data_IF_271505144456
#
_entry.id   IF_271505144456
#
_cell.length_a   1.000
_cell.length_b   1.000
_cell.length_c   1.000
_cell.angle_alpha   90.00
_cell.angle_beta   90.00
_cell.angle_gamma   90.00
#
_symmetry.space_group_name_H-M   'P 1'
#
loop_
_entity.id
_entity.type
_entity.pdbx_description
1 polymer ?
#
# COMPACT_ATOMS: atom_id res chain seq x y z
N UNK A 1 -4.61 21.59 -3.18
CA UNK A 1 -4.90 21.16 -3.44
C UNK A 1 -4.92 19.46 -2.51
N UNK A 2 -6.22 19.25 -1.50
CA UNK A 2 -6.54 18.35 -0.58
C UNK A 2 -6.39 17.14 -1.41
N UNK A 3 -5.28 15.86 -0.90
CA UNK A 3 -5.39 14.49 -1.23
C UNK A 3 -6.92 14.12 -2.23
N UNK A 4 -8.02 14.10 -1.23
CA UNK A 4 -9.13 13.97 -0.90
C UNK A 4 -10.08 14.76 -1.68
N UNK A 5 -9.70 15.70 -2.25
CA UNK A 5 -10.82 16.73 -3.53
C UNK A 5 -10.27 15.70 -5.03
N UNK A 6 -9.25 14.96 -5.33
CA UNK A 6 -9.20 14.74 -6.78
C UNK A 6 -9.87 13.36 -6.99
N UNK A 7 -9.84 13.33 -8.20
CA UNK A 7 -10.52 12.25 -8.81
C UNK A 7 -9.35 11.09 -9.73
N UNK A 8 -9.96 10.01 -9.27
CA UNK A 8 -9.16 8.87 -9.53
C UNK A 8 -10.10 7.71 -10.65
N UNK A 9 -9.22 6.63 -11.12
CA UNK A 9 -9.92 5.75 -11.62
C UNK A 9 -9.14 4.18 -11.05
N UNK A 10 -9.52 3.31 -11.23
CA UNK A 10 -8.62 2.05 -11.16
C UNK A 10 -9.45 0.85 -11.91
N UNK A 11 -7.78 0.28 -12.53
CA UNK A 11 -8.80 -0.97 -13.31
C UNK A 11 -7.72 -2.35 -12.16
N UNK A 12 -8.78 -3.32 -12.17
CA UNK A 12 -7.84 -4.46 -11.26
C UNK A 12 -8.36 -5.81 -12.27
N UNK A 13 -7.12 -6.08 -11.87
CA UNK A 13 -6.94 -7.71 -13.07
C UNK A 13 -7.19 -8.69 -12.04
N UNK A 14 -7.68 -9.75 -12.74
CA UNK A 14 -8.42 -11.21 -11.73
C UNK A 14 -8.48 -12.35 -12.47
N UNK A 15 -8.42 -13.28 -11.61
CA UNK A 15 -9.20 -14.69 -12.48
C UNK A 15 -9.82 -15.32 -11.59
N UNK A 16 -10.43 -16.17 -11.80
CA UNK A 16 -11.13 -17.04 -10.84
C UNK A 16 -12.70 -17.11 -10.78
N UNK A 17 -13.15 -15.86 -11.35
CA UNK A 17 -14.42 -16.14 -12.05
C UNK A 17 -14.52 -15.67 -13.40
N UNK A 18 -15.54 -15.51 -14.06
CA UNK A 18 -15.96 -15.45 -15.48
C UNK A 18 -16.35 -14.39 -15.16
N UNK A 19 -16.38 -13.25 -16.33
CA UNK A 19 -16.97 -12.06 -17.29
C UNK A 19 -18.17 -11.75 -16.45
N UNK A 20 -18.78 -12.64 -16.80
CA UNK A 20 -20.39 -12.85 -17.15
C UNK A 20 -20.10 -12.40 -15.12
N UNK A 21 -19.90 -13.73 -14.90
CA UNK A 21 -19.73 -14.09 -13.13
C UNK A 21 -20.04 -12.67 -11.74
N UNK A 22 -18.27 -11.96 -12.90
CA UNK A 22 -17.98 -11.05 -12.40
C UNK A 22 -18.91 -9.63 -12.14
N UNK A 23 -19.13 -9.14 -13.32
CA UNK A 23 -21.05 -8.51 -13.52
C UNK A 23 -21.88 -8.53 -12.75
N UNK A 24 -22.53 -9.95 -12.63
CA UNK A 24 -23.57 -10.43 -12.11
C UNK A 24 -23.27 -9.72 -10.53
N UNK A 25 -21.95 -9.80 -9.79
CA UNK A 25 -21.86 -9.74 -8.29
C UNK A 25 -21.79 -8.07 -8.31
N UNK A 26 -21.22 -7.74 -9.38
CA UNK A 26 -21.16 -5.72 -9.23
C UNK A 26 -23.35 -5.56 -9.28
N UNK A 27 -23.35 -6.25 -10.47
CA UNK A 27 -24.81 -6.07 -10.35
C UNK A 27 -26.22 -6.55 -9.06
N UNK A 28 -25.62 -7.60 -8.30
CA UNK A 28 -26.48 -7.80 -7.01
C UNK A 28 -25.66 -6.85 -5.84
N UNK A 29 -25.03 -6.13 -6.56
CA UNK A 29 -24.44 -5.33 -5.56
C UNK A 29 -24.74 -4.01 -5.50
N UNK A 30 -24.99 -3.25 -6.81
CA UNK A 30 -25.66 -2.21 -6.75
C UNK A 30 -26.56 -2.08 -6.81
N UNK A 31 -27.11 -3.62 -7.06
CA UNK A 31 -29.62 -3.85 -7.18
C UNK A 31 -29.48 -3.36 -8.65
N UNK A 32 -29.12 -3.45 -9.75
CA UNK A 32 -28.82 -2.92 -11.05
C UNK A 32 -28.70 -3.97 -12.15
N UNK A 33 -29.33 -3.77 -12.92
CA UNK A 33 -28.62 -5.02 -13.74
C UNK A 33 -27.71 -4.96 -14.34
N UNK A 34 -27.23 -6.32 -15.24
CA UNK A 34 -25.50 -5.69 -15.86
C UNK A 34 -25.73 -5.88 -17.31
N UNK A 35 -25.39 -5.54 -18.20
CA UNK A 35 -25.31 -5.30 -19.88
C UNK A 35 -23.99 -6.15 -19.96
N UNK A 36 -24.40 -6.95 -21.50
CA UNK A 36 -23.56 -7.52 -22.46
C UNK A 36 -23.13 -6.48 -23.47
N UNK A 37 -21.95 -5.83 -23.42
CA UNK A 37 -21.72 -4.46 -24.24
C UNK A 37 -21.13 -5.05 -25.72
N UNK A 38 -20.60 -6.27 -25.04
CA UNK A 38 -20.19 -6.73 -26.44
C UNK A 38 -18.65 -6.17 -26.96
N UNK A 39 -18.15 -6.32 -28.30
CA UNK A 39 -16.87 -5.40 -28.65
C UNK A 39 -15.82 -6.16 -28.23
N UNK A 40 -14.43 -6.02 -28.91
CA UNK A 40 -13.01 -6.94 -28.90
C UNK A 40 -12.77 -7.42 -27.41
N UNK A 41 -13.40 -6.55 -26.38
CA UNK A 41 -12.79 -7.11 -25.35
C UNK A 41 -14.24 -7.86 -24.51
N UNK A 42 -15.36 -8.14 -25.27
CA UNK A 42 -16.32 -8.72 -24.73
C UNK A 42 -16.84 -8.31 -23.43
N UNK A 43 -16.90 -7.16 -23.38
CA UNK A 43 -17.12 -6.04 -22.10
C UNK A 43 -19.22 -6.39 -21.87
N UNK A 44 -18.72 -6.13 -20.36
CA UNK A 44 -20.09 -6.18 -19.20
C UNK A 44 -19.77 -5.07 -18.66
N UNK A 45 -20.71 -4.49 -18.46
CA UNK A 45 -21.11 -3.19 -17.49
C UNK A 45 -22.29 -2.97 -16.78
N UNK A 46 -22.34 -2.39 -15.35
CA UNK A 46 -22.96 -2.02 -14.43
C UNK A 46 -22.85 -0.68 -14.04
N UNK A 47 -24.26 -0.27 -13.89
CA UNK A 47 -24.45 1.08 -13.65
C UNK A 47 -24.46 1.29 -11.95
N UNK A 48 -23.55 2.66 -10.98
CA UNK A 48 -23.76 2.42 -9.75
C UNK A 48 -25.23 3.47 -9.64
N UNK A 49 -25.35 3.30 -8.41
CA UNK A 49 -26.33 4.27 -8.14
C UNK A 49 -26.54 6.21 -8.15
N UNK A 50 -25.05 6.33 -8.98
CA UNK A 50 -25.38 7.58 -9.63
C UNK A 50 -25.53 7.77 -11.20
N UNK A 51 -25.53 6.02 -11.61
CA UNK A 51 -25.89 6.14 -13.05
C UNK A 51 -24.19 6.27 -13.72
N UNK A 52 -23.56 6.13 -13.28
CA UNK A 52 -21.58 5.44 -13.57
C UNK A 52 -21.51 4.49 -13.97
N UNK A 53 -20.55 4.28 -15.16
CA UNK A 53 -20.94 3.30 -15.33
C UNK A 53 -19.24 2.41 -15.26
N UNK A 54 -19.53 1.08 -14.03
CA UNK A 54 -18.66 -0.30 -13.99
C UNK A 54 -18.53 -0.77 -14.72
N UNK A 55 -17.30 -1.05 -15.40
CA UNK A 55 -16.98 -2.05 -16.73
C UNK A 55 -16.48 -3.52 -16.50
N UNK A 56 -16.26 -4.83 -16.92
CA UNK A 56 -15.98 -5.72 -16.95
C UNK A 56 -15.09 -6.38 -18.02
N UNK A 57 -14.07 -6.44 -18.11
CA UNK A 57 -13.92 -6.59 -19.69
C UNK A 57 -12.39 -7.82 -19.59
N UNK A 58 -12.36 -8.26 -20.85
CA UNK A 58 -11.25 -9.24 -20.92
C UNK A 58 -9.75 -8.13 -20.94
N UNK A 59 -8.83 -9.01 -20.16
CA UNK A 59 -7.31 -8.69 -20.89
C UNK A 59 -6.36 -9.54 -20.68
N UNK A 60 -6.06 -9.53 -22.20
CA UNK A 60 -5.35 -11.02 -22.59
C UNK A 60 -4.46 -11.33 -22.43
N UNK A 61 -3.26 -10.65 -21.04
CA UNK A 61 -2.18 -10.72 -20.70
C UNK A 61 -2.26 -11.92 -19.45
N UNK A 62 -3.78 -12.07 -19.13
CA UNK A 62 -4.28 -12.96 -17.91
C UNK A 62 -3.76 -14.04 -18.07
N UNK A 63 -3.56 -14.92 -17.30
CA UNK A 63 -3.07 -16.60 -17.31
C UNK A 63 -4.72 -16.84 -16.23
N UNK A 64 -6.02 -17.35 -17.41
CA UNK A 64 -6.23 -17.75 -16.61
C UNK A 64 -6.55 -19.34 -15.51
N UNK A 65 -7.21 -18.75 -14.92
CA UNK A 65 -7.33 -20.45 -13.20
C UNK A 65 -8.61 -19.89 -12.79
N UNK A 66 -9.05 -20.87 -12.52
CA UNK A 66 -10.26 -21.44 -11.59
C UNK A 66 -10.20 -22.35 -10.65
N UNK A 67 -11.25 -22.74 -10.00
CA UNK A 67 -10.93 -23.04 -8.32
C UNK A 67 -11.77 -24.45 -8.54
N UNK A 68 -11.17 -26.07 -8.91
CA UNK A 68 -12.04 -26.99 -8.39
C UNK A 68 -11.93 -27.87 -7.05
N UNK A 69 -13.23 -27.75 -6.42
CA UNK A 69 -12.85 -28.05 -5.10
C UNK A 69 -11.74 -27.93 -4.18
N UNK A 70 -10.65 -28.39 -4.31
CA UNK A 70 -9.36 -28.27 -3.32
C UNK A 70 -8.20 -27.74 -4.30
N UNK A 71 -8.22 -28.07 -5.95
CA UNK A 71 -7.29 -27.82 -6.63
C UNK A 71 -7.31 -26.64 -7.81
N UNK A 72 -6.47 -25.97 -8.35
CA UNK A 72 -6.45 -24.77 -9.31
C UNK A 72 -6.22 -24.92 -10.57
N UNK A 73 -6.59 -25.27 -11.61
CA UNK A 73 -6.92 -25.24 -12.51
C UNK A 73 -7.07 -24.43 -13.97
N UNK A 74 -6.25 -24.85 -15.15
CA UNK A 74 -6.47 -23.96 -15.96
C UNK A 74 -8.31 -23.71 -16.56
N UNK A 75 -8.30 -22.03 -16.38
CA UNK A 75 -9.54 -22.09 -16.94
C UNK A 75 -9.57 -21.06 -18.37
N UNK A 76 -10.58 -21.16 -19.25
CA UNK A 76 -10.62 -20.42 -20.51
C UNK A 76 -10.32 -19.35 -20.52
N UNK A 77 -11.20 -18.35 -21.54
CA UNK A 77 -10.55 -17.09 -21.82
C UNK A 77 -11.64 -15.98 -21.18
N UNK A 78 -12.70 -17.00 -20.71
CA UNK A 78 -13.61 -16.28 -20.13
C UNK A 78 -13.10 -15.78 -18.86
N UNK A 79 -12.23 -16.15 -18.35
CA UNK A 79 -11.61 -15.72 -16.43
C UNK A 79 -10.91 -15.13 -17.10
N UNK A 80 -10.17 -14.17 -17.90
CA UNK A 80 -9.58 -12.91 -18.03
C UNK A 80 -9.85 -11.51 -17.92
N UNK A 81 -10.10 -11.39 -16.73
CA UNK A 81 -11.40 -10.49 -16.01
C UNK A 81 -10.48 -8.91 -15.67
N UNK A 82 -10.94 -7.90 -15.92
CA UNK A 82 -10.33 -6.62 -15.62
C UNK A 82 -11.32 -6.39 -15.55
N UNK A 83 -11.67 -5.01 -14.05
CA UNK A 83 -12.65 -4.52 -13.52
C UNK A 83 -12.02 -3.03 -13.77
N UNK A 84 -13.10 -2.27 -14.50
CA UNK A 84 -12.46 -1.05 -14.48
C UNK A 84 -13.51 -0.05 -13.72
N UNK A 85 -13.30 0.83 -12.80
CA UNK A 85 -14.02 2.04 -12.19
C UNK A 85 -14.54 3.07 -13.60
N UNK A 86 -15.66 3.76 -13.00
CA UNK A 86 -16.28 5.07 -13.32
C UNK A 86 -14.80 5.99 -13.00
N UNK A 87 -14.95 7.62 -13.46
CA UNK A 87 -14.29 8.36 -12.17
C UNK A 87 -15.13 8.51 -11.56
N UNK A 88 -14.12 8.06 -10.28
CA UNK A 88 -14.54 7.92 -8.48
C UNK A 88 -13.82 9.29 -7.70
N UNK A 89 -14.40 9.02 -7.27
CA UNK A 89 -14.41 10.76 -5.87
C UNK A 89 -13.74 9.75 -4.47
N UNK A 90 -12.93 10.29 -3.59
CA UNK A 90 -12.39 9.82 -2.67
C UNK A 90 -13.57 8.72 -1.56
N UNK A 91 -14.61 8.96 -1.64
CA UNK A 91 -15.45 8.47 -1.18
C UNK A 91 -15.84 7.28 -1.54
N UNK A 92 -15.70 7.17 -3.36
CA UNK A 92 -15.52 5.98 -3.47
C UNK A 92 -14.78 4.42 -3.88
N UNK A 93 -13.94 5.27 -2.56
CA UNK A 93 -13.04 3.95 -1.99
C UNK A 93 -13.65 3.07 -1.17
N UNK A 94 -14.60 3.63 -0.61
CA UNK A 94 -15.38 2.48 0.45
C UNK A 94 -16.20 1.30 -0.88
N UNK A 95 -17.13 1.70 -1.96
CA UNK A 95 -17.27 1.43 -2.86
C UNK A 95 -16.71 0.11 -3.14
N UNK A 96 -15.35 0.48 -3.87
CA UNK A 96 -14.44 -0.05 -4.40
C UNK A 96 -13.58 -1.13 -2.95
N UNK A 97 -13.83 -0.80 -2.27
CA UNK A 97 -13.40 -2.01 -1.24
C UNK A 97 -14.40 -3.03 -0.93
N UNK A 98 -15.53 -2.57 -1.09
CA UNK A 98 -17.01 -3.64 -0.63
C UNK A 98 -17.29 -4.58 -2.04
N UNK A 99 -16.88 -3.92 -3.00
CA UNK A 99 -16.55 -4.90 -4.36
C UNK A 99 -15.56 -5.83 -4.49
N UNK A 100 -14.23 -5.47 -4.07
CA UNK A 100 -13.40 -6.29 -3.85
C UNK A 100 -13.28 -7.31 -3.03
N UNK A 101 -14.42 -7.34 -1.87
CA UNK A 101 -14.64 -8.53 -0.91
C UNK A 101 -16.08 -9.43 -1.42
N UNK A 102 -16.53 -8.63 -2.35
CA UNK A 102 -18.13 -9.38 -2.68
C UNK A 102 -17.60 -10.12 -4.01
N UNK A 103 -16.63 -9.98 -4.90
CA UNK A 103 -15.40 -10.27 -5.78
C UNK A 103 -15.19 -11.40 -5.70
N UNK A 104 -14.20 -11.54 -4.13
CA UNK A 104 -13.25 -12.29 -3.09
C UNK A 104 -14.39 -13.31 -2.82
N UNK A 105 -15.35 -13.03 -1.99
CA UNK A 105 -16.62 -13.67 -2.21
C UNK A 105 -16.85 -14.47 -3.00
N UNK A 106 -16.98 -14.00 -4.24
CA UNK A 106 -17.80 -14.93 -5.09
C UNK A 106 -17.10 -15.94 -5.43
N UNK A 107 -15.34 -15.97 -5.34
CA UNK A 107 -14.41 -16.53 -5.97
C UNK A 107 -13.30 -16.11 -6.89
N UNK A 108 -13.21 -14.67 -6.63
CA UNK A 108 -12.20 -13.69 -7.37
C UNK A 108 -10.60 -14.49 -6.88
N UNK A 109 -10.14 -14.51 -7.71
CA UNK A 109 -8.32 -15.02 -7.50
C UNK A 109 -7.06 -14.03 -8.30
N UNK A 110 -6.11 -13.86 -7.89
CA UNK A 110 -5.22 -13.06 -8.39
C UNK A 110 -3.68 -14.19 -8.36
N UNK A 111 -3.23 -13.97 -9.71
CA UNK A 111 -1.50 -14.59 -9.37
C UNK A 111 -1.01 -13.52 -10.26
N UNK A 112 -0.09 -14.35 -11.00
CA UNK A 112 1.28 -13.33 -11.28
C UNK A 112 1.03 -12.92 -12.40
N UNK A 113 0.04 -12.70 -13.64
CA UNK A 113 -0.23 -12.32 -14.18
C UNK A 113 -1.12 -10.92 -14.44
N UNK A 114 -1.46 -11.08 -13.10
CA UNK A 114 -2.66 -9.72 -12.69
C UNK A 114 -1.90 -8.65 -11.73
N UNK A 115 -2.21 -7.70 -12.30
CA UNK A 115 -2.08 -6.18 -11.56
C UNK A 115 -2.88 -4.76 -11.54
N UNK A 116 -2.68 -3.97 -10.97
CA UNK A 116 -3.96 -3.05 -10.74
C UNK A 116 -3.00 -1.82 -11.36
N UNK A 117 -4.01 -1.03 -11.89
CA UNK A 117 -3.56 0.42 -12.36
C UNK A 117 -4.31 1.17 -11.70
N UNK A 118 -3.82 2.33 -11.36
CA UNK A 118 -4.08 3.59 -10.91
C UNK A 118 -4.14 4.89 -11.56
N UNK A 119 -5.14 5.57 -12.08
CA UNK A 119 -5.65 6.67 -13.00
C UNK A 119 -5.80 7.80 -11.97
N UNK A 120 -4.50 8.92 -12.12
CA UNK A 120 -5.25 10.00 -11.39
C UNK A 120 -5.80 11.07 -12.47
N UNK A 121 -6.90 12.30 -12.16
CA UNK A 121 -7.22 12.98 -13.19
C UNK A 121 -6.06 14.18 -13.45
N UNK A 122 -5.12 14.34 -14.45
CA UNK A 122 -4.12 14.85 -15.05
C UNK A 122 -5.16 16.69 -14.66
N UNK A 123 -5.90 16.89 -15.15
CA UNK A 123 -6.29 18.18 -15.71
C UNK A 123 -5.80 19.26 -14.43
N UNK A 124 -5.57 18.82 -13.23
CA UNK A 124 -4.69 19.82 -11.97
C UNK A 124 -3.88 19.94 -12.17
N UNK A 125 -2.87 19.05 -13.00
CA UNK A 125 -1.42 19.18 -13.37
C UNK A 125 -0.97 19.74 -14.53
N UNK A 126 0.05 21.03 -14.52
CA UNK A 126 1.08 21.28 -15.27
C UNK A 126 2.26 20.89 -15.72
N UNK A 127 2.98 21.62 -16.76
CA UNK A 127 4.49 20.66 -16.95
C UNK A 127 5.45 20.81 -15.39
N UNK A 128 5.27 21.59 -14.54
CA UNK A 128 6.03 21.50 -12.95
C UNK A 128 5.08 20.67 -12.27
N UNK A 129 3.94 20.07 -12.40
CA UNK A 129 3.59 19.35 -11.60
C UNK A 129 3.98 18.23 -11.90
N UNK A 130 3.71 18.24 -13.22
CA UNK A 130 4.36 16.41 -13.61
C UNK A 130 5.87 16.40 -13.84
N UNK A 131 6.61 17.38 -13.90
CA UNK A 131 8.23 17.21 -13.35
C UNK A 131 7.93 16.54 -12.01
N UNK A 132 7.34 17.26 -11.09
CA UNK A 132 7.31 17.11 -9.32
C UNK A 132 7.04 15.93 -9.53
N UNK A 133 6.34 15.67 -9.73
CA UNK A 133 5.52 13.90 -9.60
C UNK A 133 6.37 12.79 -9.87
N UNK A 134 7.00 12.99 -11.22
CA UNK A 134 8.25 12.59 -11.95
C UNK A 134 9.69 12.63 -10.81
N UNK A 135 9.65 13.79 -10.22
CA UNK A 135 10.92 13.42 -9.54
C UNK A 135 10.41 13.38 -7.79
N UNK A 136 9.75 13.31 -7.41
CA UNK A 136 8.98 12.45 -6.24
C UNK A 136 9.15 10.89 -6.34
N UNK A 137 8.39 10.12 -7.60
CA UNK A 137 8.43 9.08 -7.98
C UNK A 137 10.10 8.46 -7.73
N UNK A 138 10.82 9.08 -8.54
CA UNK A 138 12.15 8.68 -8.67
C UNK A 138 13.16 8.67 -7.47
N UNK A 139 12.60 9.86 -7.05
CA UNK A 139 13.23 10.04 -5.57
C UNK A 139 13.23 8.89 -4.64
N UNK A 140 11.79 7.98 -4.21
CA UNK A 140 11.19 6.98 -3.82
C UNK A 140 11.16 5.82 -4.07
N UNK A 141 11.48 5.69 -5.26
CA UNK A 141 11.11 4.70 -6.36
C UNK A 141 11.74 3.16 -5.43
N UNK A 142 12.94 3.15 -5.14
CA UNK A 142 13.46 1.41 -4.48
C UNK A 142 12.56 1.78 -3.29
N UNK A 143 12.42 2.24 -2.32
CA UNK A 143 11.46 2.20 -1.26
C UNK A 143 9.87 1.30 -1.29
N UNK A 144 9.45 2.26 -2.72
CA UNK A 144 8.02 2.08 -3.26
C UNK A 144 8.01 0.43 -3.64
N UNK A 145 9.02 0.31 -4.38
CA UNK A 145 9.14 -1.24 -4.76
C UNK A 145 9.10 -2.32 -3.78
N UNK A 146 10.32 -1.93 -3.08
CA UNK A 146 10.15 -2.70 -2.16
C UNK A 146 9.14 -3.02 -1.14
N UNK A 147 8.21 -1.98 -0.90
CA UNK A 147 6.75 -1.82 -0.24
C UNK A 147 6.33 -2.71 -0.88
N UNK A 148 5.83 -2.45 -2.08
CA UNK A 148 4.89 -3.22 -2.73
C UNK A 148 4.85 -4.35 -3.23
N UNK A 149 6.36 -5.01 -2.85
CA UNK A 149 7.02 -6.03 -3.53
C UNK A 149 6.90 -6.50 -4.83
N UNK A 150 6.84 -5.60 -5.56
CA UNK A 150 6.93 -6.15 -7.33
C UNK A 150 7.83 -6.55 -7.56
N UNK A 151 6.94 -7.96 -8.15
CA UNK A 151 8.46 -8.72 -8.68
C UNK A 151 8.93 -8.67 -9.72
N UNK A 152 10.51 -8.85 -9.77
CA UNK A 152 11.42 -8.96 -10.51
C UNK A 152 10.93 -8.55 -12.46
N UNK A 153 10.47 -9.62 -12.62
CA UNK A 153 10.14 -9.65 -13.61
C UNK A 153 8.74 -8.69 -14.23
N UNK A 154 7.67 -8.41 -13.37
CA UNK A 154 7.35 -6.99 -13.56
C UNK A 154 8.06 -5.63 -13.85
N UNK A 155 8.68 -5.90 -12.96
CA UNK A 155 9.46 -4.25 -13.08
C UNK A 155 10.64 -4.61 -14.27
N UNK A 156 10.62 -5.59 -14.90
CA UNK A 156 11.88 -5.30 -15.73
C UNK A 156 10.63 -5.19 -17.52
N UNK A 157 9.52 -5.27 -17.43
CA UNK A 157 8.92 -5.68 -18.55
C UNK A 157 7.85 -4.72 -18.05
N UNK A 158 6.86 -4.54 -17.29
CA UNK A 158 5.21 -3.71 -17.86
C UNK A 158 5.49 -2.89 -16.10
N UNK A 159 6.19 -2.34 -15.63
CA UNK A 159 6.16 -1.49 -14.57
C UNK A 159 7.61 -0.97 -14.39
N UNK A 160 8.63 -0.82 -15.35
CA UNK A 160 10.25 -0.15 -15.16
C UNK A 160 9.87 0.90 -14.12
N UNK A 161 11.21 1.13 -13.79
CA UNK A 161 11.79 2.27 -13.16
C UNK A 161 11.52 3.98 -14.07
N UNK A 162 11.63 5.05 -12.95
CA UNK A 162 11.49 5.88 -13.95
C UNK A 162 12.82 6.37 -14.58
N UNK A 163 13.04 5.87 -16.34
CA UNK A 163 13.72 6.08 -17.33
C UNK A 163 15.05 7.20 -16.99
N UNK A 164 15.70 7.30 -17.08
CA UNK A 164 17.01 7.72 -16.37
C UNK A 164 17.29 8.84 -17.85
N UNK A 165 17.43 8.52 -18.80
CA UNK A 165 17.42 9.58 -20.13
C UNK A 165 16.24 11.05 -20.08
N UNK A 166 15.11 10.17 -19.62
CA UNK A 166 14.04 11.61 -19.33
C UNK A 166 14.20 11.67 -18.76
N UNK A 167 14.22 11.25 -17.17
CA UNK A 167 14.40 12.20 -15.87
C UNK A 167 15.28 13.50 -16.03
N UNK A 168 16.57 13.02 -16.98
CA UNK A 168 17.63 13.63 -16.88
C UNK A 168 17.24 14.86 -17.76
N UNK A 169 16.29 14.49 -18.89
CA UNK A 169 16.19 15.48 -19.89
C UNK A 169 14.60 16.33 -19.26
N UNK A 170 13.85 16.09 -18.36
CA UNK A 170 13.07 16.49 -18.27
C UNK A 170 13.72 17.78 -16.75
N UNK A 171 14.47 17.60 -16.25
CA UNK A 171 15.33 18.06 -14.96
C UNK A 171 16.19 19.49 -16.01
N UNK A 172 16.98 18.91 -16.99
CA UNK A 172 17.89 19.97 -17.50
C UNK A 172 16.84 21.13 -18.26
N UNK A 173 16.08 20.34 -19.22
CA UNK A 173 14.79 21.50 -19.77
C UNK A 173 13.79 22.25 -19.39
N UNK A 174 13.67 21.59 -18.06
CA UNK A 174 12.69 22.28 -17.39
C UNK A 174 11.49 22.96 -18.51
N UNK A 175 10.61 22.07 -18.55
CA UNK A 175 9.69 22.54 -19.41
C UNK A 175 8.38 23.31 -18.72
N UNK A 176 8.14 24.20 -19.17
CA UNK A 176 7.06 25.35 -18.86
C UNK A 176 5.72 24.79 -19.80
N UNK A 177 5.06 23.87 -20.84
CA UNK A 177 4.24 23.03 -21.33
C UNK A 177 4.09 21.79 -21.27
N UNK A 178 2.91 20.83 -20.99
CA UNK A 178 2.81 20.03 -21.40
C UNK A 178 3.15 18.97 -22.59
N UNK A 179 3.15 19.98 -23.62
CA UNK A 179 3.56 19.33 -25.48
C UNK A 179 5.49 19.41 -25.15
N UNK A 180 5.42 20.04 -24.09
CA UNK A 180 7.27 19.55 -24.26
C UNK A 180 7.47 18.60 -23.26
N UNK A 181 6.82 18.42 -22.25
CA UNK A 181 6.99 17.04 -21.45
C UNK A 181 7.10 16.15 -22.36
N UNK A 182 6.00 16.16 -23.40
CA UNK A 182 5.37 15.16 -24.19
C UNK A 182 6.41 14.45 -24.90
N UNK A 183 6.86 15.86 -25.88
CA UNK A 183 8.07 15.73 -26.57
C UNK A 183 9.59 15.09 -25.65
N UNK A 184 9.73 15.35 -24.31
CA UNK A 184 10.71 14.63 -23.85
C UNK A 184 10.41 13.22 -23.20
N UNK A 185 9.47 12.67 -22.87
CA UNK A 185 8.74 11.47 -22.96
C UNK A 185 8.63 10.82 -24.10
N UNK A 186 8.45 11.03 -25.54
CA UNK A 186 8.24 10.46 -27.00
C UNK A 186 9.88 10.46 -27.25
N UNK A 187 10.58 11.55 -26.55
CA UNK A 187 11.96 11.62 -27.30
C UNK A 187 11.61 12.07 -28.76
N UNK A 188 10.68 13.06 -28.69
CA UNK A 188 10.46 13.37 -30.13
C UNK A 188 9.62 13.06 -31.22
N UNK A 189 9.06 11.85 -31.26
CA UNK A 189 8.17 11.23 -32.05
C UNK A 189 6.81 11.49 -31.27
N UNK A 190 6.13 11.56 -32.39
CA UNK A 190 4.53 11.86 -31.64
C UNK A 190 3.99 10.60 -31.62
N UNK A 191 3.78 9.75 -30.34
CA UNK A 191 3.03 8.99 -29.51
C UNK A 191 1.27 9.10 -29.18
N UNK A 192 1.12 10.09 -29.35
CA UNK A 192 -0.40 10.24 -28.79
C UNK A 192 -1.50 9.90 -28.64
N UNK A 193 -1.14 9.14 -30.09
CA UNK A 193 -2.19 8.85 -30.48
C UNK A 193 -2.91 6.96 -30.55
N UNK A 194 -1.95 6.40 -29.87
CA UNK A 194 -1.29 5.22 -29.91
C UNK A 194 -1.79 4.45 -28.55
N UNK A 195 -2.23 3.41 -28.63
CA UNK A 195 -3.30 2.69 -27.51
C UNK A 195 -2.20 2.03 -26.51
N UNK A 196 -1.60 1.32 -27.81
CA UNK A 196 0.00 0.57 -27.11
C UNK A 196 1.57 1.07 -27.72
N UNK A 197 2.04 1.79 -27.24
CA UNK A 197 2.81 3.12 -27.27
C UNK A 197 3.92 2.25 -26.47
N UNK A 198 5.31 1.84 -26.87
CA UNK A 198 6.28 1.36 -26.08
C UNK A 198 6.92 2.18 -24.41
N UNK A 199 6.04 3.24 -24.62
CA UNK A 199 7.01 4.10 -23.03
C UNK A 199 5.72 3.82 -22.16
N UNK A 200 4.68 3.07 -22.44
CA UNK A 200 3.56 2.95 -21.35
C UNK A 200 3.97 2.30 -20.05
N UNK A 201 5.07 1.22 -20.38
CA UNK A 201 5.53 0.11 -19.53
C UNK A 201 6.60 0.55 -18.08
N UNK A 202 6.12 2.08 -17.83
CA UNK A 202 6.91 2.46 -16.29
C UNK A 202 5.65 2.50 -15.31
N UNK A 203 6.54 2.31 -14.02
CA UNK A 203 5.38 2.72 -12.69
C UNK A 203 5.11 3.68 -12.83
N UNK A 204 5.25 4.65 -13.29
CA UNK A 204 4.93 5.94 -13.34
C UNK A 204 4.81 6.43 -15.14
N UNK A 205 3.07 6.20 -15.65
CA UNK A 205 2.72 6.42 -17.05
C UNK A 205 2.73 7.60 -17.39
N UNK A 206 2.86 8.68 -18.18
CA UNK A 206 3.02 9.65 -18.51
C UNK A 206 2.11 10.13 -19.89
N UNK A 207 2.38 8.19 -20.27
CA UNK A 207 1.43 8.43 -22.07
C UNK A 207 0.50 8.34 -21.71
N UNK A 208 -0.19 8.10 -20.88
CA UNK A 208 -1.76 8.06 -20.34
C UNK A 208 -2.17 9.36 -20.22
N UNK A 209 -1.31 10.66 -20.04
CA UNK A 209 -1.68 11.69 -19.57
C UNK A 209 -2.21 12.40 -20.91
N UNK A 210 -1.25 12.27 -22.28
CA UNK A 210 -1.41 12.48 -23.58
C UNK A 210 -2.40 11.91 -23.86
N UNK A 211 -2.80 10.46 -23.48
CA UNK A 211 -3.31 9.98 -24.62
C UNK A 211 -5.14 9.58 -23.88
N UNK A 212 -5.38 9.92 -22.66
CA UNK A 212 -6.34 9.81 -22.13
C UNK A 212 -6.79 10.92 -20.84
N UNK A 213 -5.80 12.01 -20.84
CA UNK A 213 -5.89 12.81 -19.74
C UNK A 213 -5.48 12.51 -18.33
N UNK A 214 -4.95 11.30 -18.20
CA UNK A 214 -4.67 11.00 -16.44
C UNK A 214 -3.41 10.26 -16.24
N UNK A 215 -2.40 10.32 -15.15
CA UNK A 215 -1.46 10.29 -14.86
C UNK A 215 -1.76 8.45 -14.63
N UNK A 216 -1.11 7.64 -14.71
CA UNK A 216 -1.59 6.25 -14.75
C UNK A 216 -0.23 5.47 -13.61
N UNK A 217 -0.77 5.03 -12.49
CA UNK A 217 0.54 4.35 -12.03
C UNK A 217 0.38 2.73 -12.02
N UNK A 218 0.63 2.30 -12.39
CA UNK A 218 1.12 0.78 -13.07
C UNK A 218 1.56 -0.35 -12.63
N UNK A 219 2.63 0.13 -10.99
CA UNK A 219 3.67 -0.56 -10.33
C UNK A 219 2.56 -2.10 -9.19
N UNK A 220 1.29 -1.47 -8.79
CA UNK A 220 0.75 -2.82 -7.95
C UNK A 220 0.62 -3.51 -8.42
N UNK A 221 0.62 -5.14 -7.30
CA UNK A 221 0.61 -6.49 -7.58
C UNK A 221 -1.27 -6.63 -7.51
N UNK A 222 -1.52 -7.40 -8.57
CA UNK A 222 -3.34 -7.43 -7.80
C UNK A 222 -3.17 -8.50 -6.27
N UNK A 223 -4.38 -8.04 -5.70
CA UNK A 223 -4.67 -8.66 -5.01
C UNK A 223 -6.40 -8.39 -4.15
N UNK A 224 -6.42 -9.90 -3.61
CA UNK A 224 -8.04 -9.84 -2.96
C UNK A 224 -8.43 -8.96 -1.88
N UNK A 225 -7.14 -8.21 -1.38
CA UNK A 225 -7.16 -7.48 -0.28
C UNK A 225 -7.64 -6.06 0.04
N UNK A 226 -8.87 -6.19 0.19
CA UNK A 226 -9.98 -4.26 -0.10
C UNK A 226 -8.66 -3.04 0.65
N UNK A 227 -7.92 -3.73 1.69
CA UNK A 227 -7.26 -2.42 2.67
C UNK A 227 -6.01 -2.53 1.63
N UNK A 228 -5.66 -3.26 0.94
CA UNK A 228 -4.36 -3.10 0.39
C UNK A 228 -4.43 -2.03 -0.75
N UNK A 229 -6.04 -2.63 -1.35
CA UNK A 229 -6.13 -1.42 -2.67
C UNK A 229 -6.15 0.05 -1.90
N UNK A 230 -6.75 -0.11 -0.90
CA UNK A 230 -7.14 1.30 -0.26
C UNK A 230 -5.85 2.43 0.14
N UNK A 231 -5.13 1.42 0.45
CA UNK A 231 -3.57 1.63 0.62
C UNK A 231 -2.72 2.11 -0.43
N UNK A 232 -2.82 1.07 -1.49
CA UNK A 232 -2.82 2.08 -2.98
C UNK A 232 -3.31 2.99 -3.45
N UNK A 233 -4.59 3.49 -3.31
CA UNK A 233 -4.86 4.85 -3.84
C UNK A 233 -5.36 6.03 -3.20
N UNK A 234 -4.87 5.70 -1.99
CA UNK A 234 -4.58 6.95 -1.08
C UNK A 234 -3.19 6.99 -0.96
N UNK A 235 -2.03 6.15 -1.73
CA UNK A 235 -0.42 6.75 -1.99
C UNK A 235 -0.12 7.66 -3.04
N UNK A 236 -1.10 7.10 -4.07
CA UNK A 236 -1.61 8.31 -5.23
C UNK A 236 -1.96 9.19 -5.34
N UNK A 237 -3.23 9.06 -4.36
CA UNK A 237 -3.59 10.63 -4.44
C UNK A 237 -2.61 11.48 -3.47
N UNK A 238 -2.05 11.14 -2.49
CA UNK A 238 -1.23 11.79 -1.79
C UNK A 238 0.31 12.48 -2.70
N UNK A 239 0.79 11.36 -3.34
CA UNK A 239 1.99 11.54 -4.38
C UNK A 239 1.63 12.71 -5.09
N UNK A 240 0.53 12.42 -5.66
CA UNK A 240 -0.36 13.64 -6.55
C UNK A 240 -0.21 15.09 -5.83
N UNK A 241 -1.06 14.84 -4.44
CA UNK A 241 -1.09 16.16 -3.95
C UNK A 241 0.32 16.76 -3.62
N UNK A 242 1.41 16.37 -3.24
CA UNK A 242 2.54 16.60 -2.76
C UNK A 242 3.15 17.31 -4.13
N UNK A 243 3.03 16.55 -5.26
CA UNK A 243 3.66 17.37 -6.64
C UNK A 243 2.74 18.30 -6.96
N UNK A 244 1.54 18.49 -6.82
CA UNK A 244 0.61 19.58 -7.03
C UNK A 244 0.97 20.72 -6.11
N UNK A 245 1.15 20.69 -4.51
CA UNK A 245 1.68 22.05 -3.13
C UNK A 245 2.83 22.46 -3.86
N UNK A 246 4.02 21.39 -4.07
CA UNK A 246 5.51 21.48 -3.96
C UNK A 246 5.64 22.28 -5.17
N UNK A 247 6.76 24.07 -4.67
CA UNK A 247 7.22 24.65 -6.31
C UNK A 247 8.12 23.70 -6.44
N UNK A 248 9.20 22.81 -5.96
CA UNK A 248 9.81 21.76 -6.92
C UNK A 248 10.10 20.45 -6.08
N UNK A 249 10.83 19.78 -6.55
CA UNK A 249 10.26 18.34 -5.76
C UNK A 249 12.41 18.16 -6.01
N UNK A 250 12.48 17.32 -5.35
CA UNK A 250 14.30 16.59 -5.56
C UNK A 250 14.26 15.13 -6.40
N UNK A 251 15.03 15.21 -7.28
CA UNK A 251 15.10 13.98 -8.24
C UNK A 251 15.74 12.49 -7.52
N UNK A 252 17.06 13.20 -6.08
CA UNK A 252 18.07 12.42 -5.98
C UNK A 252 17.70 11.25 -4.94
N UNK A 253 17.89 10.14 -5.38
CA UNK A 253 17.20 8.80 -5.01
C UNK A 253 17.61 8.89 -2.71
N UNK A 254 16.66 8.13 -2.68
CA UNK A 254 16.91 8.30 -1.19
C UNK A 254 17.37 7.48 -0.66
N UNK A 255 18.68 7.03 0.33
CA UNK A 255 19.67 6.21 0.75
C UNK A 255 19.06 6.24 2.09
N UNK A 256 18.44 5.30 2.92
CA UNK A 256 18.34 4.83 4.32
C UNK A 256 18.83 3.49 5.04
N UNK A 257 19.34 4.37 6.03
CA UNK A 257 20.03 2.97 6.99
C UNK A 257 18.68 2.12 7.53
N UNK A 258 17.12 3.21 7.63
CA UNK A 258 16.35 2.74 8.22
C UNK A 258 15.34 3.03 7.21
N UNK A 259 14.80 2.24 6.51
CA UNK A 259 13.38 2.07 5.20
C UNK A 259 12.22 2.39 6.04
N UNK A 260 11.56 1.73 6.93
CA UNK A 260 10.67 1.73 7.97
C UNK A 260 10.39 2.98 8.39
N UNK A 261 11.34 3.33 9.49
CA UNK A 261 10.97 5.03 9.54
C UNK A 261 11.05 5.78 8.34
N UNK A 262 12.66 6.15 7.52
CA UNK A 262 12.36 6.97 6.32
C UNK A 262 10.74 6.75 5.60
N UNK A 263 10.43 5.74 5.43
CA UNK A 263 9.21 6.10 4.26
C UNK A 263 7.75 5.98 5.36
N UNK A 264 7.89 5.62 6.80
CA UNK A 264 6.85 5.94 7.44
C UNK A 264 7.01 7.90 7.88
N UNK A 265 8.13 8.31 7.82
CA UNK A 265 8.54 9.86 7.89
C UNK A 265 7.85 10.65 6.72
N UNK A 266 7.89 10.10 5.97
CA UNK A 266 7.34 10.54 4.43
C UNK A 266 5.84 10.21 4.01
N UNK A 267 5.54 9.42 4.34
CA UNK A 267 3.93 8.63 4.88
C UNK A 267 3.28 10.15 5.37
N UNK A 268 3.85 10.45 6.36
CA UNK A 268 3.58 11.39 7.33
C UNK A 268 3.47 12.91 6.66
N UNK A 269 4.65 13.41 6.06
CA UNK A 269 4.74 14.52 5.27
C UNK A 269 3.62 14.54 4.05
N UNK A 270 3.54 13.09 3.50
CA UNK A 270 2.25 13.17 2.70
C UNK A 270 0.79 13.85 2.84
N UNK A 271 0.47 13.88 4.37
CA UNK A 271 -0.66 14.22 4.76
C UNK A 271 -1.02 12.69 5.02
N UNK A 272 -0.97 11.71 5.16
CA UNK A 272 -1.67 9.66 5.67
C UNK A 272 -0.94 10.29 7.24
N UNK A 273 -1.72 11.14 7.92
CA UNK A 273 -1.87 11.36 9.45
C UNK A 273 -3.14 11.31 9.72
N UNK A 274 -3.70 10.11 11.11
CA UNK A 274 -4.47 10.09 11.83
C UNK A 274 -5.00 8.46 11.25
N UNK A 275 -6.49 8.38 12.04
CA UNK A 275 -7.03 7.21 11.76
C UNK A 275 -7.25 6.32 10.45
N UNK A 276 -7.70 7.50 9.42
CA UNK A 276 -8.39 7.15 8.12
C UNK A 276 -7.20 6.79 7.74
N UNK A 277 -5.60 7.01 7.50
CA UNK A 277 -4.82 6.76 6.92
C UNK A 277 -4.09 4.95 8.07
N UNK A 278 -4.60 4.77 8.54
CA UNK A 278 -3.99 3.72 9.88
C UNK A 278 -3.63 2.74 8.90
N UNK A 279 -4.67 1.98 7.98
CA UNK A 279 -4.40 0.85 7.05
C UNK A 279 -3.42 1.26 6.57
N UNK A 280 -3.39 2.40 5.61
CA UNK A 280 -2.26 2.70 4.28
C UNK A 280 -1.11 2.92 5.07
N UNK A 281 -1.05 3.01 6.48
CA UNK A 281 0.55 3.50 7.09
C UNK A 281 0.85 1.55 7.58
N UNK A 282 -0.14 1.04 7.48
CA UNK A 282 0.43 -0.50 7.86
C UNK A 282 0.52 -1.28 6.89
N UNK A 283 -0.24 -1.38 5.91
CA UNK A 283 -0.09 -1.88 4.80
C UNK A 283 1.58 -1.77 3.69
N UNK A 284 2.00 -0.22 3.82
CA UNK A 284 2.70 0.59 3.24
C UNK A 284 4.02 0.38 4.22
N UNK A 285 3.97 0.10 4.84
CA UNK A 285 5.40 -0.25 5.71
C UNK A 285 5.54 -1.74 5.57
N UNK A 286 4.74 -2.50 5.63
CA UNK A 286 5.15 -3.92 6.05
C UNK A 286 6.15 -4.69 6.03
N UNK A 287 6.25 -4.52 4.53
CA UNK A 287 7.70 -4.89 3.97
C UNK A 287 8.75 -4.03 4.22
N UNK A 288 9.10 -3.28 4.55
CA UNK A 288 10.24 -2.40 4.81
C UNK A 288 10.96 -2.68 6.09
N UNK A 289 12.42 -2.55 6.15
CA UNK A 289 13.57 -2.84 6.94
C UNK A 289 13.64 -1.95 8.12
N UNK A 290 13.67 -2.26 9.67
CA UNK A 290 14.23 -1.32 10.63
C UNK A 290 13.03 -1.34 11.75
N UNK A 291 12.80 -0.29 12.26
CA UNK A 291 11.72 0.14 13.07
C UNK A 291 10.96 1.14 12.50
N UNK A 292 9.94 2.02 13.19
CA UNK A 292 9.22 2.84 13.38
C UNK A 292 9.71 3.78 13.35
N UNK A 293 10.52 3.81 15.18
CA UNK A 293 10.32 4.62 15.89
C UNK A 293 11.56 5.64 15.98
N UNK A 294 12.99 5.01 15.11
CA UNK A 294 14.33 5.56 15.27
C UNK A 294 14.86 5.80 14.35
N UNK A 295 15.18 6.65 13.61
CA UNK A 295 16.05 6.91 12.26
C UNK A 295 17.43 6.20 12.35
N UNK A 296 18.42 6.19 13.47
CA UNK A 296 19.59 5.76 13.50
C UNK A 296 19.24 4.57 14.36
N UNK A 297 19.16 2.81 13.68
CA UNK A 297 19.28 1.53 14.82
C UNK A 297 19.70 1.37 15.74
N UNK A 298 21.30 1.95 15.94
CA UNK A 298 21.95 1.86 17.32
C UNK A 298 21.38 2.73 18.10
N UNK A 299 20.30 3.56 18.07
CA UNK A 299 19.18 4.59 19.22
C UNK A 299 18.54 3.10 19.77
N UNK A 300 17.54 2.66 18.68
CA UNK A 300 16.84 1.42 19.02
C UNK A 300 17.40 0.21 19.91
N UNK A 301 18.47 -0.02 19.51
CA UNK A 301 19.41 -1.12 20.76
C UNK A 301 19.28 -0.77 21.45
N UNK A 302 20.59 1.00 22.32
CA UNK A 302 20.34 1.59 23.10
C UNK A 302 19.51 1.86 23.95
N UNK A 303 18.34 1.93 23.69
CA UNK A 303 16.79 2.20 24.35
C UNK A 303 16.45 0.51 24.72
N UNK A 304 16.45 -0.38 24.08
CA UNK A 304 16.31 -1.47 24.31
C UNK A 304 17.42 -1.94 25.38
N UNK A 305 18.24 -1.91 25.47
CA UNK A 305 19.21 -2.39 26.45
C UNK A 305 19.59 -1.37 27.98
N UNK A 306 18.75 -0.05 27.92
CA UNK A 306 18.43 0.54 28.71
C UNK A 306 17.32 -0.09 29.74
N UNK A 307 16.00 -0.17 28.60
CA UNK A 307 14.69 -0.89 28.92
C UNK A 307 15.15 -1.82 30.18
N UNK A 308 16.18 -3.12 29.28
CA UNK A 308 16.37 -4.62 30.05
C UNK A 308 17.07 -4.14 31.34
N UNK A 309 18.01 -3.26 31.27
CA UNK A 309 18.62 -3.27 32.98
C UNK A 309 17.95 -2.07 33.82
N UNK A 310 16.89 -1.43 33.44
CA UNK A 310 15.89 -1.44 34.50
C UNK A 310 15.17 -2.34 34.80
N UNK A 311 14.37 -3.10 33.90
CA UNK A 311 14.17 -4.23 34.02
C UNK A 311 14.95 -5.24 34.96
N UNK A 312 16.03 -5.65 34.74
CA UNK A 312 16.84 -6.50 35.82
C UNK A 312 17.48 -5.70 37.32
N UNK A 313 17.22 -4.50 36.93
CA UNK A 313 17.60 -3.53 38.74
C UNK A 313 15.82 -3.47 39.23
N UNK A 314 15.02 -3.92 38.93
CA UNK A 314 13.61 -3.99 39.31
C UNK A 314 13.54 -5.11 39.99
N UNK A 315 13.89 -6.09 39.24
CA UNK A 315 13.93 -7.91 39.71
C UNK A 315 14.66 -7.61 41.01
N UNK A 316 15.83 -7.06 40.69
CA UNK A 316 17.03 -7.24 41.87
C UNK A 316 16.31 -6.90 43.41
N UNK A 317 15.93 -5.88 43.10
CA UNK A 317 15.05 -5.04 44.21
C UNK A 317 14.15 -5.57 44.55
N UNK A 318 13.33 -6.43 43.67
CA UNK A 318 12.33 -7.21 44.63
C UNK A 318 12.56 -8.57 44.89
N UNK A 319 13.61 -8.65 44.18
CA UNK A 319 14.19 -10.24 44.94
C UNK A 319 15.31 -9.98 46.19
N UNK A 320 15.26 -8.78 46.78
CA UNK A 320 15.86 -8.28 47.86
C UNK A 320 15.36 -8.16 48.84
N UNK A 321 13.99 -7.10 48.31
CA UNK A 321 13.01 -7.40 49.32
C UNK A 321 12.32 -8.17 49.79
N UNK A 322 12.09 -9.18 48.94
CA UNK A 322 11.20 -10.59 49.31
C UNK A 322 12.50 -11.39 50.11
N UNK A 323 14.11 -11.38 49.87
CA UNK A 323 14.55 -12.15 50.36
C UNK A 323 14.75 -11.52 52.17
N UNK A 324 14.93 -10.25 52.59
CA UNK A 324 14.46 -9.54 53.97
C UNK A 324 13.55 -9.64 54.46
N UNK A 325 12.01 -9.99 53.66
CA UNK A 325 11.20 -10.01 54.23
C UNK A 325 11.17 -11.73 54.57
N UNK A 326 11.45 -12.41 53.86
CA UNK A 326 11.75 -13.44 54.78
C UNK A 326 12.67 -14.05 55.59
N UNK A 327 13.98 -13.11 55.66
CA UNK A 327 14.50 -13.17 56.74
C UNK A 327 13.93 -12.97 58.51
N UNK A 328 13.38 -11.31 58.47
CA UNK A 328 12.30 -11.09 59.16
C UNK A 328 11.29 -11.99 59.35
N UNK A 329 10.99 -12.31 59.01
CA UNK A 329 9.97 -13.64 59.09
C UNK A 329 10.20 -14.97 59.60
N UNK A 330 11.37 -15.63 59.34
CA UNK A 330 12.32 -16.31 59.95
C UNK A 330 12.69 -16.16 61.79
N UNK A 331 13.24 -14.79 61.66
CA UNK A 331 14.03 -14.18 63.07
C UNK A 331 12.51 -13.90 63.87
N UNK A 332 11.72 -13.21 63.61
CA UNK A 332 10.29 -13.35 63.91
C UNK A 332 9.83 -15.14 64.73
N UNK A 333 10.02 -15.92 63.72
CA UNK A 333 9.69 -17.21 64.32
C UNK A 333 10.56 -18.02 65.21
N UNK A 334 11.45 -17.50 65.35
CA UNK A 334 12.86 -18.51 66.16
C UNK A 334 12.38 -17.29 67.13
N UNK A 335 12.46 -16.12 67.61
CA UNK A 335 12.47 -15.54 68.92
C UNK A 335 11.16 -16.21 69.37
N UNK A 336 9.62 -16.49 68.82
CA UNK A 336 8.85 -16.26 68.91
C UNK A 336 8.91 -18.31 69.89
N UNK A 337 9.85 -19.25 69.20
CA UNK A 337 10.15 -20.39 69.81
C UNK A 337 11.17 -20.26 70.81
N UNK A 338 11.90 -19.86 71.03
CA UNK A 338 12.98 -19.22 72.30
C UNK A 338 12.19 -18.69 73.53
N UNK A 339 11.02 -17.42 73.26
CA UNK A 339 10.25 -17.40 73.84
C UNK A 339 9.30 -18.20 74.85
N UNK A 340 9.40 -19.89 74.10
CA UNK A 340 8.18 -20.78 74.90
C UNK A 340 8.92 -22.10 75.64
N UNK A 341 10.77 -21.91 75.54
CA UNK A 341 11.51 -22.37 76.19
C UNK A 341 12.10 -22.12 77.81
N UNK A 342 11.75 -20.72 78.39
CA UNK A 342 11.87 -20.25 79.38
C UNK A 342 10.55 -20.43 80.26
N UNK A 343 9.94 -21.49 80.56
CA UNK A 343 8.84 -21.37 81.55
C UNK A 343 9.69 -22.13 82.88
N UNK A 344 9.84 -21.53 84.06
CA UNK A 344 10.22 -21.74 85.24
C UNK A 344 9.90 -22.92 85.69
N UNK A 345 10.73 -24.09 86.00
CA UNK A 345 10.23 -25.29 86.82
C UNK A 345 9.42 -24.64 88.30
N UNK A 346 7.97 -25.10 88.17
CA UNK A 346 7.11 -24.89 89.54
C UNK A 346 7.55 -25.86 90.09
N UNK A 347 8.49 -25.96 91.40
CA UNK A 347 8.61 -26.91 92.76
C UNK A 347 7.17 -26.96 93.15
N UNK A 348 6.64 -28.45 93.39
CA UNK A 348 5.58 -28.73 94.38
C UNK A 348 5.97 -29.70 95.36
N UNK A 349 6.20 -29.04 96.27
CA UNK A 349 6.38 -29.68 97.61
C UNK A 349 4.99 -30.48 98.48
N UNK A 350 4.88 -31.55 98.87
CA UNK A 350 3.53 -32.05 99.36
C UNK A 350 2.91 -33.21 98.42
#
# INVERSE_FOLDING_TARGET
MDLKEQRFGIEIEMTGLSRQRAAEVLAEYFGRPDSYDGGGYNEYSVLDNQSRRWKIMSDGSIVPERREGRHVVEADKTYRVELVSPICRYEDIRVTQELVRKLREAGMRVNKSCGIHIHLDASPHNANTLRNITNIMASKEDLIYKAMQVEVARERQYCKKVEQGFLEELNRKKPRTLDQVSRIWYQGNDGHREHYHSSRYHCLNLHSVFQKGTIEFRLFNSTTHAGKIKAYIQLCLAISAQALNQRCASRQKTRSTNEKYTFRTWLLRLGLIGDEFKTARLHLLEHLDGCIAWKDPAQAERQKQRLKQEKEKELAVTAQTAAAQQEQTIENVQDLAGAIDESPSLSLSM
#
